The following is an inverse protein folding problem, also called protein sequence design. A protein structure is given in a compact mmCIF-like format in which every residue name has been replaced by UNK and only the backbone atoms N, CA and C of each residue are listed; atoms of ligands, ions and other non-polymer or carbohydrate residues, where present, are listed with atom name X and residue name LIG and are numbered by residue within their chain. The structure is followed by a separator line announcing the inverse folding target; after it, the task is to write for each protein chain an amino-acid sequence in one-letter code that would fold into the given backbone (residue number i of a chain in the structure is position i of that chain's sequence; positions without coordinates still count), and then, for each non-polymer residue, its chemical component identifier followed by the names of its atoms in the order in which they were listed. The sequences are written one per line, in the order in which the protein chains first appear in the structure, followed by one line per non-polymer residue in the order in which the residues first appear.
data_IF_562731914976
#
_entry.id   IF_562731914976
#
_cell.length_a   1.000
_cell.length_b   1.000
_cell.length_c   1.000
_cell.angle_alpha   90.00
_cell.angle_beta   90.00
_cell.angle_gamma   90.00
#
_symmetry.space_group_name_H-M   'P 1'
#
loop_
_entity.id
_entity.type
_entity.pdbx_description
1 polymer ?
#
# COMPACT_ATOMS: atom_id res chain seq x y z
N UNK A 1 21.76 22.77 -24.06
CA UNK A 1 20.81 21.18 -23.45
C UNK A 1 20.84 20.04 -24.76
N UNK A 2 21.41 19.17 -24.88
CA UNK A 2 21.31 18.08 -26.49
C UNK A 2 20.28 17.20 -25.39
N UNK A 3 18.93 17.21 -25.65
CA UNK A 3 17.57 16.38 -25.34
C UNK A 3 18.18 15.38 -26.00
N UNK A 4 18.89 13.99 -25.15
CA UNK A 4 19.45 12.76 -25.77
C UNK A 4 17.74 12.39 -25.96
N UNK A 5 17.84 11.91 -27.12
CA UNK A 5 16.42 10.91 -27.76
C UNK A 5 16.73 9.71 -26.80
N UNK A 6 15.60 9.65 -25.73
CA UNK A 6 16.39 8.37 -24.49
C UNK A 6 15.32 7.41 -25.67
N UNK A 7 14.78 7.23 -26.79
CA UNK A 7 14.61 6.09 -27.37
C UNK A 7 16.12 5.73 -27.48
N UNK A 8 16.61 6.71 -28.89
CA UNK A 8 17.51 6.17 -28.97
C UNK A 8 18.51 5.50 -28.66
N UNK A 9 18.96 5.79 -27.10
CA UNK A 9 19.73 5.15 -26.40
C UNK A 9 19.73 4.30 -25.96
N UNK A 10 18.26 3.80 -25.80
CA UNK A 10 17.61 2.24 -25.26
C UNK A 10 17.98 1.49 -26.40
N UNK A 11 17.24 2.05 -28.18
CA UNK A 11 17.93 1.50 -28.85
C UNK A 11 19.59 0.90 -29.16
N UNK A 12 20.30 1.88 -28.82
CA UNK A 12 21.80 1.55 -28.98
C UNK A 12 22.34 0.49 -27.24
N UNK A 13 21.77 0.85 -26.42
CA UNK A 13 21.35 -0.37 -25.81
C UNK A 13 21.33 -1.70 -26.00
N UNK A 14 20.36 -1.67 -26.61
CA UNK A 14 19.50 -3.02 -27.04
C UNK A 14 20.57 -4.01 -28.15
N UNK A 15 20.48 -2.94 -29.08
CA UNK A 15 21.65 -3.36 -30.55
C UNK A 15 22.56 -3.79 -30.02
N UNK A 16 23.92 -3.01 -28.68
CA UNK A 16 24.56 -3.73 -28.41
C UNK A 16 24.83 -4.50 -26.98
N UNK A 17 23.57 -4.99 -26.96
CA UNK A 17 22.88 -6.46 -25.95
C UNK A 17 24.04 -5.79 -24.65
N UNK A 18 23.50 -4.62 -24.08
CA UNK A 18 24.44 -4.46 -22.67
C UNK A 18 23.60 -5.19 -21.44
N UNK A 19 24.29 -5.79 -20.28
CA UNK A 19 23.97 -6.33 -19.92
C UNK A 19 23.03 -4.60 -18.46
N UNK A 20 22.32 -5.40 -17.99
CA UNK A 20 21.21 -4.72 -17.28
C UNK A 20 22.56 -3.39 -16.07
N UNK A 21 23.34 -3.63 -15.52
CA UNK A 21 24.29 -2.83 -14.96
C UNK A 21 25.12 -2.08 -16.12
N UNK A 22 25.82 -2.87 -17.17
CA UNK A 22 25.75 -1.79 -17.84
C UNK A 22 25.31 -0.71 -19.01
N UNK A 23 24.32 -1.15 -18.74
CA UNK A 23 23.04 -0.36 -19.21
C UNK A 23 22.28 1.17 -18.43
N UNK A 24 22.39 0.41 -16.97
CA UNK A 24 22.15 1.94 -15.73
C UNK A 24 23.18 2.40 -15.97
N UNK A 25 24.74 2.19 -16.18
CA UNK A 25 25.46 2.77 -15.82
C UNK A 25 26.01 4.18 -17.20
N UNK A 26 25.60 3.67 -18.28
CA UNK A 26 25.89 4.40 -19.55
C UNK A 26 24.86 5.20 -19.44
N UNK A 27 23.30 5.18 -19.23
CA UNK A 27 22.22 5.60 -19.02
C UNK A 27 22.31 6.60 -18.76
N UNK A 28 22.85 6.56 -17.12
CA UNK A 28 23.49 7.64 -15.90
C UNK A 28 24.29 8.81 -16.41
N UNK A 29 25.20 8.39 -17.50
CA UNK A 29 25.57 9.93 -18.25
C UNK A 29 24.63 10.52 -19.02
N UNK A 30 23.56 10.37 -19.42
CA UNK A 30 22.70 11.17 -20.00
C UNK A 30 21.69 11.97 -19.31
N UNK A 31 21.61 11.79 -17.98
CA UNK A 31 20.65 12.48 -16.90
C UNK A 31 21.62 13.36 -16.02
N UNK A 32 20.81 14.60 -15.81
CA UNK A 32 21.66 15.66 -15.12
C UNK A 32 21.91 14.96 -14.18
N UNK A 33 23.18 15.76 -13.48
CA UNK A 33 22.90 15.45 -11.95
C UNK A 33 22.07 15.99 -11.34
N UNK A 34 21.63 15.50 -10.28
CA UNK A 34 20.35 15.29 -9.26
C UNK A 34 19.23 15.57 -9.69
N UNK A 35 18.84 15.27 -11.05
CA UNK A 35 17.39 15.07 -11.79
C UNK A 35 16.92 13.73 -11.20
N UNK A 36 15.82 13.74 -10.69
CA UNK A 36 15.01 12.07 -11.19
C UNK A 36 14.93 11.76 -12.45
N UNK A 37 14.86 10.43 -12.46
CA UNK A 37 14.96 9.69 -13.72
C UNK A 37 13.49 9.57 -14.76
N UNK A 38 12.61 9.73 -13.61
CA UNK A 38 11.39 9.99 -13.59
C UNK A 38 10.64 11.36 -14.64
N UNK A 39 11.61 12.33 -14.44
CA UNK A 39 11.87 13.78 -15.53
C UNK A 39 11.65 13.63 -16.69
N UNK A 40 12.47 12.28 -17.15
CA UNK A 40 12.74 12.11 -18.64
C UNK A 40 11.33 11.03 -19.33
N UNK A 41 10.36 10.27 -18.27
CA UNK A 41 9.35 9.62 -18.33
C UNK A 41 10.33 7.94 -19.00
N UNK A 42 11.26 7.77 -18.19
CA UNK A 42 11.84 6.70 -18.60
C UNK A 42 11.08 4.87 -18.51
N UNK A 43 10.22 5.14 -17.75
CA UNK A 43 9.43 3.99 -17.25
C UNK A 43 8.36 3.72 -18.99
N UNK A 44 7.98 5.09 -19.35
CA UNK A 44 7.24 4.91 -20.54
C UNK A 44 8.12 4.71 -21.65
N UNK A 45 9.29 5.24 -21.41
CA UNK A 45 10.22 4.79 -22.79
C UNK A 45 10.82 3.51 -22.75
N UNK A 46 10.70 2.86 -21.82
CA UNK A 46 11.28 1.52 -22.02
C UNK A 46 10.16 0.88 -22.21
N UNK A 47 8.84 0.80 -21.69
CA UNK A 47 7.46 0.12 -22.12
C UNK A 47 7.17 -0.04 -23.59
N UNK A 48 7.53 1.58 -23.89
CA UNK A 48 6.48 1.59 -25.53
C UNK A 48 8.18 0.99 -26.53
N UNK A 49 8.97 0.60 -25.93
CA UNK A 49 9.97 0.08 -26.86
C UNK A 49 10.39 -1.15 -26.65
N UNK A 50 9.94 -1.66 -25.43
CA UNK A 50 9.81 -2.92 -24.70
C UNK A 50 8.44 -4.01 -25.81
N UNK A 51 7.63 -3.03 -25.63
CA UNK A 51 6.00 -3.27 -26.56
C UNK A 51 5.97 -3.44 -27.88
N UNK A 52 6.96 -2.80 -28.67
CA UNK A 52 7.25 -2.93 -30.08
C UNK A 52 6.96 -4.69 -30.52
N UNK A 53 6.02 -5.19 -30.90
CA UNK A 53 5.81 -6.34 -31.65
C UNK A 53 4.87 -7.48 -30.83
N UNK A 54 4.55 -8.32 -31.29
CA UNK A 54 3.92 -9.36 -30.97
C UNK A 54 3.59 -9.58 -29.12
N UNK A 55 5.43 -10.13 -28.79
CA UNK A 55 5.44 -10.56 -27.52
C UNK A 55 6.23 -9.59 -27.16
N UNK A 56 6.67 -8.95 -25.84
CA UNK A 56 7.41 -7.98 -25.30
C UNK A 56 9.15 -8.36 -25.62
N UNK A 57 9.46 -7.28 -25.78
CA UNK A 57 11.47 -7.65 -25.80
C UNK A 57 11.78 -7.87 -23.96
N UNK A 58 12.52 -9.08 -24.22
CA UNK A 58 12.97 -9.77 -22.52
C UNK A 58 13.73 -8.53 -21.85
N UNK A 59 15.19 -8.27 -22.87
CA UNK A 59 16.05 -7.22 -22.79
C UNK A 59 16.10 -6.11 -21.77
N UNK A 60 15.01 -5.11 -22.96
CA UNK A 60 14.41 -3.81 -22.68
C UNK A 60 13.33 -4.19 -21.21
N UNK A 61 13.07 -5.25 -21.29
CA UNK A 61 12.13 -5.06 -19.90
C UNK A 61 12.82 -5.23 -18.80
N UNK A 62 14.01 -6.38 -19.08
CA UNK A 62 15.16 -6.42 -18.11
C UNK A 62 15.79 -5.35 -17.33
N UNK A 63 16.05 -4.11 -18.54
CA UNK A 63 16.37 -2.83 -17.85
C UNK A 63 15.51 -2.15 -16.91
N UNK A 64 13.73 -2.37 -17.48
CA UNK A 64 12.91 -1.47 -16.44
C UNK A 64 12.65 -2.53 -15.19
N UNK A 65 12.86 -3.91 -15.38
CA UNK A 65 12.75 -4.42 -14.13
C UNK A 65 13.97 -4.29 -13.15
N UNK A 66 15.19 -3.71 -13.92
CA UNK A 66 16.39 -3.01 -13.22
C UNK A 66 15.96 -2.13 -12.47
N UNK A 67 15.56 -1.08 -13.30
CA UNK A 67 15.28 0.16 -12.85
C UNK A 67 14.33 0.57 -11.63
N UNK A 68 13.28 -0.45 -11.74
CA UNK A 68 12.55 -0.61 -10.50
C UNK A 68 13.24 -0.88 -9.60
N UNK A 69 13.92 -2.10 -9.40
CA UNK A 69 14.51 -3.17 -8.21
C UNK A 69 15.40 -1.84 -7.46
N UNK A 70 16.35 -1.43 -8.34
CA UNK A 70 17.36 -0.25 -8.24
C UNK A 70 16.54 1.29 -7.97
N UNK A 71 15.37 1.41 -7.87
CA UNK A 71 14.51 2.46 -7.16
C UNK A 71 15.28 4.11 -8.43
N UNK A 72 15.35 3.67 -9.66
CA UNK A 72 15.85 4.90 -10.48
C UNK A 72 14.34 5.40 -11.05
N UNK A 73 13.38 4.59 -10.95
CA UNK A 73 11.79 5.25 -11.78
C UNK A 73 11.14 5.19 -10.48
N UNK A 74 10.33 5.96 -9.98
CA UNK A 74 8.86 5.64 -9.25
C UNK A 74 8.36 5.02 -9.49
N UNK A 75 7.36 3.84 -8.61
CA UNK A 75 6.46 3.34 -8.91
C UNK A 75 5.35 3.79 -9.57
N UNK A 76 4.89 5.27 -9.41
CA UNK A 76 4.12 6.17 -10.39
C UNK A 76 3.82 6.25 -11.63
N UNK A 77 5.24 6.62 -11.75
CA UNK A 77 5.58 6.55 -13.23
C UNK A 77 5.50 5.35 -14.05
N UNK A 78 6.01 3.82 -13.31
CA UNK A 78 5.51 3.13 -14.02
C UNK A 78 3.98 2.55 -14.23
N UNK A 79 3.16 2.56 -13.11
CA UNK A 79 1.55 2.21 -13.00
C UNK A 79 1.43 2.87 -13.99
N UNK A 80 1.67 4.91 -14.50
CA UNK A 80 0.74 5.50 -15.21
C UNK A 80 1.30 4.66 -16.80
N UNK A 81 3.04 4.43 -17.13
CA UNK A 81 2.99 3.86 -18.08
C UNK A 81 2.80 2.27 -18.26
N UNK A 82 2.77 1.52 -17.31
CA UNK A 82 1.53 0.53 -17.60
C UNK A 82 -0.14 1.02 -18.08
N UNK A 83 -0.69 1.94 -17.54
CA UNK A 83 -1.93 2.34 -17.90
C UNK A 83 -2.14 2.53 -19.52
N UNK A 84 -1.34 2.71 -19.80
CA UNK A 84 -1.51 3.11 -21.46
C UNK A 84 -1.62 2.69 -22.03
N UNK A 85 -1.19 1.57 -21.64
CA UNK A 85 -1.09 0.10 -22.71
C UNK A 85 -2.72 -0.41 -23.16
N UNK A 86 -3.08 -0.49 -24.39
CA UNK A 86 -4.70 -0.34 -24.90
C UNK A 86 -4.24 -1.83 -25.48
N UNK A 87 -4.02 -2.17 -26.46
CA UNK A 87 -3.79 -3.85 -26.70
C UNK A 87 -3.83 -4.44 -26.10
N UNK A 88 -5.26 -4.87 -25.53
CA UNK A 88 -5.26 -6.21 -24.72
C UNK A 88 -5.33 -7.45 -25.78
N UNK A 89 -5.37 -7.56 -26.52
CA UNK A 89 -5.14 -8.86 -27.55
C UNK A 89 -3.75 -9.14 -27.59
N UNK A 90 -2.68 -8.70 -26.96
CA UNK A 90 -1.80 -9.33 -27.17
C UNK A 90 -1.12 -10.03 -25.96
N UNK A 91 -1.64 -11.16 -25.62
CA UNK A 91 -1.31 -11.45 -24.24
C UNK A 91 -0.30 -11.86 -23.66
N UNK A 92 0.84 -12.08 -24.36
CA UNK A 92 1.92 -12.10 -23.77
C UNK A 92 2.47 -10.67 -23.28
N UNK A 93 2.70 -9.59 -23.76
CA UNK A 93 2.64 -8.26 -24.07
C UNK A 93 1.85 -7.87 -21.85
N UNK A 94 0.32 -8.36 -22.14
CA UNK A 94 -0.63 -7.94 -20.48
C UNK A 94 0.36 -8.89 -19.91
N UNK A 95 0.36 -10.41 -19.85
CA UNK A 95 1.11 -10.74 -19.16
C UNK A 95 2.29 -10.58 -18.07
N UNK A 96 3.30 -10.15 -19.16
CA UNK A 96 4.69 -9.20 -18.85
C UNK A 96 3.95 -8.26 -17.86
N UNK A 97 3.03 -7.04 -18.21
CA UNK A 97 2.78 -5.78 -17.07
C UNK A 97 2.29 -6.58 -16.12
N UNK A 98 0.93 -7.26 -15.93
CA UNK A 98 0.97 -8.11 -14.96
C UNK A 98 1.81 -8.75 -13.28
N UNK A 99 3.32 -9.21 -14.22
CA UNK A 99 4.45 -9.83 -14.11
C UNK A 99 5.13 -8.20 -13.55
N UNK A 100 4.74 -7.07 -13.88
CA UNK A 100 5.87 -5.97 -13.80
C UNK A 100 4.96 -5.37 -12.11
N UNK A 101 3.70 -5.44 -12.15
CA UNK A 101 3.04 -4.86 -11.09
C UNK A 101 3.36 -5.33 -10.12
N UNK A 102 3.12 -6.79 -10.11
CA UNK A 102 3.37 -7.91 -9.11
C UNK A 102 4.83 -7.65 -8.53
N UNK A 103 5.86 -7.02 -9.00
CA UNK A 103 7.10 -6.75 -8.12
C UNK A 103 7.13 -6.13 -7.33
N UNK A 104 6.10 -5.11 -7.28
CA UNK A 104 6.24 -3.87 -6.38
C UNK A 104 4.85 -3.72 -5.99
N UNK A 105 3.53 -4.00 -6.13
CA UNK A 105 2.56 -4.02 -5.64
C UNK A 105 2.43 -4.05 -3.50
N UNK A 106 3.30 -4.63 -2.87
CA UNK A 106 3.13 -4.91 -2.02
C UNK A 106 3.61 -3.37 -1.41
N UNK A 107 4.91 -3.25 -2.09
CA UNK A 107 5.64 -2.22 -1.20
C UNK A 107 5.52 -0.75 -1.54
N UNK A 108 3.91 -0.37 -2.48
CA UNK A 108 3.61 0.90 -2.47
C UNK A 108 3.51 1.64 -1.54
N UNK A 109 4.27 2.91 -1.24
CA UNK A 109 4.32 3.94 0.16
C UNK A 109 4.39 5.25 -0.26
N UNK A 110 3.68 6.11 0.54
CA UNK A 110 3.52 7.54 -0.05
C UNK A 110 4.87 8.08 1.30
N UNK A 111 6.24 8.23 1.03
CA UNK A 111 7.06 8.81 1.46
C UNK A 111 7.76 10.18 1.28
N UNK A 112 7.42 10.67 0.16
CA UNK A 112 7.77 11.91 -0.58
C UNK A 112 6.86 13.28 -0.14
N UNK A 113 6.76 14.36 -0.87
CA UNK A 113 5.82 15.45 -0.94
C UNK A 113 4.45 15.08 -1.12
N UNK A 114 4.02 15.90 -0.83
CA UNK A 114 2.39 15.56 -1.18
C UNK A 114 1.83 15.51 -2.13
N UNK A 115 2.35 15.72 -3.01
CA UNK A 115 2.08 15.89 -4.79
C UNK A 115 2.80 14.87 -5.75
N UNK A 116 3.71 14.40 -4.83
CA UNK A 116 4.22 12.78 -5.45
C UNK A 116 3.42 11.35 -5.15
N UNK A 117 3.02 11.82 -3.56
CA UNK A 117 1.89 10.78 -2.90
C UNK A 117 0.33 11.06 -3.48
N UNK A 118 -0.06 12.15 -3.92
CA UNK A 118 -1.23 12.29 -4.70
C UNK A 118 -1.05 11.67 -6.39
N UNK A 119 0.52 12.26 -6.35
CA UNK A 119 0.52 11.38 -8.03
C UNK A 119 0.56 9.97 -8.03
N UNK A 120 1.04 9.11 -6.81
CA UNK A 120 1.02 7.39 -6.76
C UNK A 120 -0.25 7.17 -6.68
N UNK A 121 -1.40 8.04 -6.04
CA UNK A 121 -3.03 7.67 -5.67
C UNK A 121 -3.48 7.54 -7.49
N UNK A 122 -2.89 8.48 -7.76
CA UNK A 122 -3.89 8.70 -9.69
C UNK A 122 -3.42 7.80 -9.97
N UNK A 123 -2.03 7.46 -10.35
CA UNK A 123 -1.24 6.53 -11.33
C UNK A 123 -1.53 4.59 -10.33
N UNK A 124 -2.06 4.79 -9.25
CA UNK A 124 -2.53 3.45 -8.81
C UNK A 124 -4.19 3.11 -9.19
N UNK A 125 -4.88 4.47 -9.31
CA UNK A 125 -6.47 4.39 -9.83
C UNK A 125 -6.37 4.17 -11.28
N UNK A 126 -5.44 4.92 -11.89
CA UNK A 126 -5.43 4.59 -13.74
C UNK A 126 -5.08 3.05 -13.88
N UNK A 127 -3.88 2.70 -12.56
CA UNK A 127 -3.93 0.94 -12.92
C UNK A 127 -4.70 0.35 -12.75
N UNK A 128 -5.57 0.67 -12.02
CA UNK A 128 -7.02 -0.09 -11.58
C UNK A 128 -7.97 -0.26 -12.26
N UNK A 129 -8.26 0.62 -13.02
CA UNK A 129 -9.12 1.02 -14.23
C UNK A 129 -8.30 0.43 -15.58
N UNK A 130 -7.18 0.28 -15.92
CA UNK A 130 -6.38 -0.76 -16.50
C UNK A 130 -7.26 -2.39 -16.53
N UNK A 131 -6.62 -2.62 -15.18
CA UNK A 131 -6.69 -3.82 -14.59
C UNK A 131 -8.23 -4.37 -14.93
N UNK A 132 -9.08 -3.51 -14.58
CA UNK A 132 -10.65 -3.92 -15.02
C UNK A 132 -10.84 -4.14 -16.50
N UNK A 133 -10.13 -3.08 -16.94
CA UNK A 133 -10.48 -3.10 -18.84
C UNK A 133 -10.07 -4.36 -19.12
N UNK A 134 -8.66 -4.79 -18.79
CA UNK A 134 -7.70 -5.66 -19.08
C UNK A 134 -8.30 -7.32 -18.75
N UNK A 135 -9.24 -7.29 -17.71
CA UNK A 135 -10.14 -8.37 -16.83
C UNK A 135 -11.41 -8.28 -17.78
N UNK A 136 -11.75 -6.97 -18.41
CA UNK A 136 -13.02 -7.02 -18.91
C UNK A 136 -13.09 -7.87 -20.76
N UNK A 137 -12.14 -7.74 -21.28
CA UNK A 137 -11.13 -8.07 -22.12
C UNK A 137 -10.87 -9.77 -22.20
N UNK A 138 -10.84 -10.11 -21.23
CA UNK A 138 -10.23 -11.52 -21.30
C UNK A 138 -11.59 -12.27 -20.81
N UNK A 139 -12.38 -11.59 -20.07
CA UNK A 139 -13.77 -12.15 -19.92
C UNK A 139 -14.52 -12.52 -21.65
N UNK A 140 -14.44 -10.96 -21.94
CA UNK A 140 -15.21 -10.77 -23.39
C UNK A 140 -14.61 -11.89 -24.03
N UNK A 141 -13.17 -12.54 -24.66
CA UNK A 141 -12.85 -13.21 -25.13
C UNK A 141 -13.34 -14.55 -24.69
N UNK A 142 -13.11 -15.14 -23.35
CA UNK A 142 -13.38 -16.61 -22.48
C UNK A 142 -14.59 -16.85 -23.32
N UNK A 143 -15.72 -15.84 -22.94
CA UNK A 143 -17.02 -16.17 -24.31
C UNK A 143 -16.93 -16.35 -25.63
N UNK A 144 -16.34 -15.86 -25.82
CA UNK A 144 -16.28 -15.90 -27.60
C UNK A 144 -15.71 -17.04 -28.24
N UNK A 145 -14.60 -18.03 -27.12
CA UNK A 145 -13.31 -19.14 -27.15
C UNK A 145 -14.61 -20.07 -26.89
N UNK A 146 -15.52 -20.13 -25.81
CA UNK A 146 -16.34 -21.18 -25.32
C UNK A 146 -17.21 -21.17 -26.53
N UNK A 147 -17.81 -20.30 -27.44
CA UNK A 147 -18.37 -20.27 -28.67
C UNK A 147 -17.91 -21.29 -29.56
N UNK A 148 -16.29 -20.99 -29.72
CA UNK A 148 -15.23 -21.28 -30.39
C UNK A 148 -14.75 -23.07 -30.15
N UNK A 149 -15.17 -23.11 -29.00
CA UNK A 149 -14.77 -24.97 -28.47
C UNK A 149 -13.26 -24.14 -27.80
N UNK A 150 -12.69 -23.67 -27.87
CA UNK A 150 -11.37 -23.38 -27.30
C UNK A 150 -10.95 -22.39 -25.95
N UNK A 151 -11.50 -22.53 -24.74
CA UNK A 151 -11.53 -21.47 -23.60
C UNK A 151 -10.38 -21.48 -22.81
N UNK A 152 -9.88 -22.86 -23.10
CA UNK A 152 -8.37 -22.85 -21.74
C UNK A 152 -7.50 -21.69 -22.00
N UNK A 153 -7.01 -20.95 -23.02
CA UNK A 153 -6.10 -19.70 -23.14
C UNK A 153 -7.11 -18.35 -22.52
N UNK A 154 -8.52 -18.20 -23.21
CA UNK A 154 -9.11 -17.11 -22.75
C UNK A 154 -9.22 -17.48 -20.87
N UNK A 155 -9.17 -18.72 -20.30
CA UNK A 155 -9.98 -18.83 -18.45
C UNK A 155 -8.47 -18.37 -17.75
N UNK A 156 -7.01 -18.73 -18.79
CA UNK A 156 -5.72 -18.85 -17.81
C UNK A 156 -5.41 -16.96 -18.00
N UNK A 157 -5.41 -16.55 -19.02
CA UNK A 157 -5.78 -14.88 -19.02
C UNK A 157 -6.53 -14.23 -18.14
N UNK A 158 -7.88 -14.75 -17.68
CA UNK A 158 -8.55 -14.18 -16.94
C UNK A 158 -8.49 -13.79 -15.62
N UNK A 159 -7.96 -15.61 -15.17
CA UNK A 159 -7.38 -15.91 -13.87
C UNK A 159 -6.23 -14.88 -13.66
N UNK A 160 -5.09 -14.69 -14.40
CA UNK A 160 -4.31 -14.09 -14.06
C UNK A 160 -4.81 -12.64 -13.78
N UNK A 161 -5.37 -12.12 -14.39
CA UNK A 161 -5.80 -10.39 -14.37
C UNK A 161 -6.79 -10.72 -12.97
N UNK A 162 -7.36 -11.74 -12.36
CA UNK A 162 -8.35 -11.35 -11.34
C UNK A 162 -7.49 -11.99 -10.40
N UNK A 163 -6.63 -12.38 -10.31
CA UNK A 163 -5.30 -12.61 -9.44
C UNK A 163 -4.58 -11.31 -8.74
N UNK A 164 -3.82 -10.37 -10.12
CA UNK A 164 -3.76 -9.54 -9.40
C UNK A 164 -4.57 -8.20 -9.37
N UNK A 165 -5.52 -8.33 -9.64
CA UNK A 165 -6.88 -7.18 -9.23
C UNK A 165 -7.00 -7.81 -7.54
N UNK A 166 -7.32 -8.65 -7.22
CA UNK A 166 -7.72 -9.47 -5.97
C UNK A 166 -6.28 -9.37 -4.87
N UNK A 167 -4.82 -9.50 -5.27
CA UNK A 167 -4.01 -9.03 -4.86
C UNK A 167 -3.76 -7.47 -4.44
N UNK A 168 -4.01 -6.82 -5.37
CA UNK A 168 -3.99 -5.30 -5.67
C UNK A 168 -4.66 -4.50 -4.42
N UNK A 169 -6.35 -5.48 -4.44
CA UNK A 169 -7.56 -4.86 -3.64
C UNK A 169 -7.04 -5.33 -2.12
N UNK A 170 -6.91 -6.54 -2.23
CA UNK A 170 -6.11 -7.42 -0.46
C UNK A 170 -6.00 -6.34 0.63
N UNK A 171 -4.78 -5.47 0.37
CA UNK A 171 -4.16 -4.44 0.73
C UNK A 171 -5.30 -3.56 1.29
N UNK A 172 -5.01 -2.99 2.55
CA UNK A 172 -5.72 -2.68 3.19
C UNK A 172 -5.19 -0.56 2.86
N UNK A 173 -3.96 -0.80 3.14
CA UNK A 173 -3.02 0.36 2.40
C UNK A 173 -3.73 0.87 0.83
N UNK A 174 -3.42 0.08 -0.19
CA UNK A 174 -3.80 0.18 -1.67
C UNK A 174 -5.50 0.77 -1.82
N UNK A 175 -6.46 0.37 -1.15
CA UNK A 175 -7.54 0.74 -1.15
C UNK A 175 -7.50 2.27 -0.40
N UNK A 176 -6.89 2.10 0.36
CA UNK A 176 -6.82 3.72 1.22
C UNK A 176 -6.54 4.68 0.44
N UNK A 177 -5.47 4.62 -0.64
CA UNK A 177 -4.60 4.84 -1.95
C UNK A 177 -5.84 5.36 -2.83
N UNK A 178 -6.54 4.28 -3.73
CA UNK A 178 -7.50 4.78 -4.31
C UNK A 178 -8.73 5.34 -3.66
N UNK A 179 -8.92 5.48 -2.17
CA UNK A 179 -9.59 6.55 -1.77
C UNK A 179 -9.07 7.67 -1.91
N UNK A 180 -7.94 8.46 -1.96
CA UNK A 180 -7.46 9.24 -1.57
C UNK A 180 -7.60 9.78 -3.24
N UNK A 181 -7.69 9.08 -3.94
CA UNK A 181 -7.39 9.30 -5.83
C UNK A 181 -8.62 9.20 -5.99
N UNK A 182 -9.71 9.04 -5.61
CA UNK A 182 -11.40 9.42 -5.64
C UNK A 182 -11.47 10.70 -5.76
N UNK A 183 -10.82 10.81 -4.11
CA UNK A 183 -11.48 12.28 -3.75
C UNK A 183 -11.17 12.98 -4.71
N UNK A 184 -9.54 13.16 -5.69
CA UNK A 184 -9.22 14.28 -6.07
C UNK A 184 -8.86 14.02 -7.65
N UNK A 185 -10.05 13.45 -8.16
CA UNK A 185 -10.29 12.69 -9.36
C UNK A 185 -11.82 11.94 -10.17
N UNK A 186 -12.60 12.66 -9.12
CA UNK A 186 -14.04 12.16 -9.23
C UNK A 186 -14.43 11.13 -10.42
N UNK A 187 -14.05 11.86 -11.67
CA UNK A 187 -14.46 12.08 -13.12
C UNK A 187 -13.70 10.13 -13.49
N UNK A 188 -12.49 10.06 -13.00
CA UNK A 188 -11.81 8.53 -13.29
C UNK A 188 -12.63 7.70 -12.43
N UNK A 189 -13.19 7.96 -11.26
CA UNK A 189 -13.55 7.25 -10.68
C UNK A 189 -15.44 6.90 -11.25
N UNK A 190 -16.02 7.38 -11.59
CA UNK A 190 -17.39 7.02 -12.65
C UNK A 190 -16.31 6.42 -13.83
N UNK A 191 -15.56 6.22 -14.23
CA UNK A 191 -15.52 5.56 -15.31
C UNK A 191 -15.14 3.60 -15.00
N UNK A 192 -14.12 4.09 -13.27
CA UNK A 192 -14.22 2.44 -13.25
C UNK A 192 -15.64 1.96 -13.14
N UNK A 193 -16.69 2.58 -12.02
CA UNK A 193 -17.78 2.34 -11.80
C UNK A 193 -18.70 1.35 -13.17
N UNK A 194 -18.25 2.47 -14.16
CA UNK A 194 -18.98 1.99 -15.62
C UNK A 194 -18.37 0.40 -15.89
N UNK A 195 -17.03 0.32 -15.78
CA UNK A 195 -16.02 -0.75 -16.08
C UNK A 195 -16.49 -1.55 -15.33
N UNK A 196 -16.49 -1.56 -14.27
CA UNK A 196 -17.72 -2.48 -13.09
C UNK A 196 -18.68 -3.37 -13.20
N UNK A 197 -19.55 -1.91 -13.89
CA UNK A 197 -20.95 -2.61 -14.56
C UNK A 197 -20.88 -3.88 -15.66
N UNK A 198 -20.36 -3.19 -16.36
CA UNK A 198 -19.96 -3.92 -17.95
C UNK A 198 -19.06 -5.31 -17.59
N UNK A 199 -18.26 -5.19 -16.59
CA UNK A 199 -17.55 -6.74 -16.14
C UNK A 199 -18.46 -7.68 -15.45
N UNK A 200 -19.29 -6.86 -14.47
CA UNK A 200 -20.73 -8.04 -14.23
C UNK A 200 -21.58 -8.32 -14.93
N UNK A 201 -22.07 -7.63 -16.25
CA UNK A 201 -22.86 -8.16 -16.95
C UNK A 201 -22.37 -9.58 -18.08
N UNK A 202 -20.66 -9.26 -18.31
CA UNK A 202 -20.31 -10.35 -18.93
C UNK A 202 -20.32 -11.53 -18.09
N UNK A 203 -19.65 -11.25 -16.79
CA UNK A 203 -19.44 -12.57 -16.01
C UNK A 203 -20.46 -13.03 -14.99
N UNK A 204 -21.54 -12.76 -15.10
CA UNK A 204 -22.74 -13.17 -15.34
C UNK A 204 -23.39 -14.11 -16.13
N UNK A 205 -22.84 -14.22 -17.35
CA UNK A 205 -22.74 -15.96 -18.16
C UNK A 205 -21.82 -16.18 -18.62
N UNK A 206 -20.89 -16.96 -17.48
CA UNK A 206 -19.54 -17.24 -17.39
C UNK A 206 -20.00 -18.48 -16.71
N UNK A 207 -19.70 -19.68 -17.36
CA UNK A 207 -20.09 -21.15 -17.05
C UNK A 207 -19.05 -20.82 -15.56
N UNK A 208 -18.00 -20.42 -15.57
CA UNK A 208 -16.76 -20.90 -14.36
C UNK A 208 -17.03 -19.81 -13.18
N UNK A 209 -17.70 -21.33 -12.72
CA UNK A 209 -18.00 -20.58 -11.05
C UNK A 209 -16.61 -19.82 -10.23
N UNK A 210 -15.89 -20.36 -10.18
CA UNK A 210 -14.45 -20.22 -9.36
C UNK A 210 -14.44 -18.32 -9.92
N UNK A 211 -13.87 -18.38 -11.27
CA UNK A 211 -13.67 -17.16 -11.97
C UNK A 211 -14.48 -16.11 -11.80
N UNK A 212 -16.03 -16.37 -11.67
CA UNK A 212 -16.90 -15.76 -10.99
C UNK A 212 -17.26 -14.84 -9.29
N UNK A 213 -16.84 -16.38 -8.74
CA UNK A 213 -17.00 -15.52 -7.31
C UNK A 213 -15.49 -14.87 -7.07
N UNK A 214 -14.31 -15.08 -7.60
CA UNK A 214 -13.47 -13.98 -7.56
C UNK A 214 -13.33 -12.50 -8.07
N UNK A 215 -13.98 -12.34 -9.45
CA UNK A 215 -14.46 -11.15 -9.63
C UNK A 215 -15.83 -10.21 -9.20
N UNK A 216 -16.75 -11.07 -8.41
CA UNK A 216 -17.57 -10.16 -7.36
C UNK A 216 -17.08 -10.36 -6.13
N UNK A 217 -16.33 -10.79 -5.53
CA UNK A 217 -15.39 -10.57 -4.66
C UNK A 217 -14.31 -9.44 -5.05
N UNK A 218 -14.03 -8.64 -5.97
CA UNK A 218 -12.81 -7.86 -6.23
C UNK A 218 -14.07 -6.84 -6.12
N UNK A 219 -15.47 -7.16 -7.18
CA UNK A 219 -15.95 -5.72 -7.43
C UNK A 219 -16.81 -6.00 -6.01
N UNK A 220 -16.66 -6.16 -5.11
CA UNK A 220 -17.25 -5.62 -3.38
C UNK A 220 -16.64 -5.24 -3.05
N UNK A 221 -15.40 -5.43 -2.84
CA UNK A 221 -13.85 -4.55 -2.90
C UNK A 221 -13.76 -3.46 -3.36
N UNK A 222 -14.06 -3.31 -4.55
CA UNK A 222 -13.68 -2.05 -5.30
C UNK A 222 -14.94 -0.98 -4.37
N UNK A 223 -16.13 -1.89 -4.84
CA UNK A 223 -17.45 -0.85 -4.10
C UNK A 223 -17.65 -0.29 -2.55
N UNK A 224 -17.11 -0.76 -2.01
CA UNK A 224 -16.60 -0.53 -0.45
C UNK A 224 -15.54 0.47 -0.37
N UNK A 225 -15.01 1.02 -1.26
CA UNK A 225 -13.51 2.28 -1.37
C UNK A 225 -13.93 3.42 -0.98
N UNK A 226 -15.32 3.79 -1.79
CA UNK A 226 -15.88 4.89 -1.28
C UNK A 226 -16.34 5.21 0.73
N UNK A 227 -16.67 4.20 1.24
CA UNK A 227 -17.40 4.06 2.36
C UNK A 227 -16.04 3.75 3.47
N UNK A 228 -14.54 3.43 2.87
CA UNK A 228 -13.71 3.08 4.04
C UNK A 228 -13.38 3.97 5.15
N UNK A 229 -13.40 5.12 4.94
CA UNK A 229 -13.42 6.77 5.88
C UNK A 229 -14.84 6.48 6.20
N UNK A 230 -16.17 6.57 5.89
CA UNK A 230 -17.10 6.54 6.35
C UNK A 230 -17.30 5.84 7.50
N UNK A 231 -16.68 4.41 7.58
CA UNK A 231 -16.23 3.89 8.35
C UNK A 231 -15.50 5.40 9.88
N UNK A 232 -16.68 6.27 10.13
CA UNK A 232 -16.24 6.98 11.55
C UNK A 232 -15.42 6.02 12.72
N UNK A 233 -14.04 6.33 12.83
CA UNK A 233 -13.83 5.55 14.05
C UNK A 233 -14.76 5.85 15.03
N UNK A 234 -15.42 5.50 15.22
CA UNK A 234 -16.62 5.62 16.78
C UNK A 234 -15.92 5.05 18.08
N UNK A 235 -14.37 4.86 17.89
CA UNK A 235 -13.83 4.19 18.69
C UNK A 235 -12.60 5.86 19.33
N UNK A 236 -12.67 7.00 18.54
CA UNK A 236 -11.61 7.39 18.93
C UNK A 236 -11.77 8.30 20.51
N UNK A 237 -12.62 7.92 21.22
CA UNK A 237 -12.97 8.55 22.45
C UNK A 237 -13.08 6.83 23.36
N UNK A 238 -12.92 5.92 23.17
CA UNK A 238 -12.84 5.09 24.17
C UNK A 238 -11.59 4.16 24.43
N UNK A 239 -11.01 4.70 25.46
CA UNK A 239 -9.91 4.59 26.14
C UNK A 239 -10.10 2.86 26.34
N UNK A 240 -9.01 2.09 25.82
CA UNK A 240 -9.31 0.63 25.74
C UNK A 240 -9.12 -0.21 27.13
N UNK A 241 -8.65 0.45 27.77
CA UNK A 241 -8.22 0.37 29.33
C UNK A 241 -8.76 1.47 30.17
N UNK A 242 -10.05 1.90 30.51
CA UNK A 242 -9.87 3.44 31.35
C UNK A 242 -9.07 2.57 32.87
N UNK A 243 -9.35 1.72 33.11
CA UNK A 243 -8.46 0.92 34.58
C UNK A 243 -7.30 1.63 34.32
N UNK A 244 -6.26 1.54 33.85
CA UNK A 244 -4.96 1.85 33.55
C UNK A 244 -4.87 3.27 33.50
N UNK A 245 -5.77 4.11 32.84
CA UNK A 245 -6.08 5.16 32.75
C UNK A 245 -6.53 5.93 34.48
N UNK A 246 -7.27 5.60 35.06
CA UNK A 246 -7.81 5.77 36.46
C UNK A 246 -6.63 5.80 37.17
N UNK A 247 -5.69 4.46 37.44
CA UNK A 247 -4.80 4.00 38.41
C UNK A 247 -3.59 5.49 37.96
N UNK A 248 -3.18 5.30 37.10
CA UNK A 248 -2.13 6.03 36.75
C UNK A 248 -2.65 7.60 37.11
N UNK A 249 -3.62 8.08 36.80
CA UNK A 249 -4.14 9.73 37.07
C UNK A 249 -4.32 9.76 38.53
N UNK A 250 -4.94 8.76 39.22
CA UNK A 250 -4.97 8.78 41.19
C UNK A 250 -3.65 8.88 41.38
N UNK A 251 -2.59 8.26 41.01
CA UNK A 251 -1.30 8.05 41.51
C UNK A 251 -0.39 9.36 41.18
N UNK A 252 -0.56 9.76 39.63
CA UNK A 252 0.13 11.25 39.42
C UNK A 252 -0.60 12.25 40.07
N UNK A 253 -1.77 12.26 40.34
CA UNK A 253 -2.25 13.43 41.19
C UNK A 253 -1.99 13.07 42.64
N UNK A 254 -2.54 12.13 43.33
CA UNK A 254 -2.12 12.34 44.88
C UNK A 254 -1.32 11.94 45.67
N UNK A 255 -0.41 10.77 44.59
CA UNK A 255 1.07 10.18 45.38
C UNK A 255 2.38 10.44 44.54
N UNK A 256 2.31 11.67 44.23
CA UNK A 256 3.71 11.81 43.55
C UNK A 256 5.08 11.13 43.91
N UNK A 257 5.01 11.86 45.68
CA UNK A 257 6.30 11.84 46.58
C UNK A 257 6.32 9.98 46.92
N UNK A 258 5.20 9.15 46.26
CA UNK A 258 4.89 7.92 47.16
C UNK A 258 5.64 6.94 46.37
N UNK A 259 6.43 5.94 47.49
CA UNK A 259 7.01 4.67 46.70
C UNK A 259 6.46 4.33 45.23
N UNK A 260 7.49 3.94 44.38
CA UNK A 260 6.96 2.89 43.25
C UNK A 260 6.27 1.45 43.13
N UNK A 261 6.73 1.18 44.25
CA UNK A 261 6.13 -0.12 43.96
C UNK A 261 4.55 -0.72 44.13
N UNK A 262 3.76 0.21 45.16
CA UNK A 262 2.51 0.14 44.87
C UNK A 262 1.74 0.36 43.76
N UNK A 263 2.22 1.20 43.08
CA UNK A 263 1.59 1.49 41.89
C UNK A 263 1.46 0.10 40.77
N UNK A 264 3.22 -0.46 40.69
CA UNK A 264 3.75 -1.49 40.08
C UNK A 264 3.10 -2.37 40.07
N UNK A 265 2.20 -2.55 41.72
CA UNK A 265 1.33 -4.06 41.90
C UNK A 265 0.67 -3.65 41.44
N UNK A 266 -0.26 -2.92 41.72
CA UNK A 266 -1.53 -2.49 41.11
C UNK A 266 -1.74 -2.36 39.28
N UNK A 267 -1.46 -1.84 39.34
CA UNK A 267 -0.82 -1.83 37.33
C UNK A 267 -0.33 -3.36 36.93
N UNK A 268 0.42 -4.15 37.84
CA UNK A 268 0.45 -5.93 36.84
C UNK A 268 -1.17 -6.33 37.34
N UNK A 269 -1.90 -5.68 38.89
CA UNK A 269 -3.06 -6.57 39.36
C UNK A 269 -3.81 -5.90 38.04
N UNK A 270 -4.08 -5.27 37.24
CA UNK A 270 -4.72 -4.70 36.12
C UNK A 270 -5.08 -5.58 34.81
N UNK A 271 -3.61 -5.66 34.67
CA UNK A 271 -2.84 -6.34 33.43
C UNK A 271 -3.21 -7.49 33.60
N UNK A 272 -3.66 -8.23 34.31
CA UNK A 272 -3.38 -9.28 34.78
C UNK A 272 -5.13 -9.93 34.63
N UNK A 273 -6.09 -9.19 35.54
CA UNK A 273 -7.44 -9.25 35.20
C UNK A 273 -7.99 -8.86 33.98
N UNK A 274 -7.65 -7.53 33.06
CA UNK A 274 -8.25 -7.25 32.02
C UNK A 274 -7.60 -8.52 30.67
N UNK A 275 -6.37 -8.94 31.01
CA UNK A 275 -5.75 -9.62 30.12
C UNK A 275 -5.07 -8.36 29.00
N UNK A 276 -4.56 -7.64 29.14
CA UNK A 276 -3.94 -6.52 28.68
C UNK A 276 -2.74 -7.23 27.81
N UNK A 277 -1.98 -6.73 26.61
CA UNK A 277 -1.32 -7.45 25.72
C UNK A 277 -0.52 -6.65 26.25
N UNK A 278 0.65 -6.79 26.52
CA UNK A 278 2.11 -5.91 27.15
C UNK A 278 2.41 -4.77 26.12
N UNK A 279 2.47 -4.79 24.87
CA UNK A 279 2.56 -3.58 24.44
C UNK A 279 1.80 -2.49 24.09
N UNK A 280 0.41 -2.77 24.31
CA UNK A 280 -0.54 -2.35 24.47
C UNK A 280 -0.95 -1.04 25.87
N UNK A 281 -0.69 -2.51 26.94
CA UNK A 281 -0.47 -1.81 28.33
C UNK A 281 0.24 -0.79 28.70
N UNK A 282 1.24 -1.33 27.97
CA UNK A 282 2.59 0.19 28.13
C UNK A 282 2.26 1.37 27.50
N UNK A 283 1.30 1.48 26.53
CA UNK A 283 0.83 2.29 25.86
C UNK A 283 0.10 3.32 26.10
N UNK A 284 -1.31 2.57 26.94
CA UNK A 284 -2.51 3.35 28.29
C UNK A 284 -1.64 3.99 29.04
N UNK A 285 -0.66 3.00 29.50
CA UNK A 285 -0.14 4.08 30.70
C UNK A 285 0.80 5.18 30.17
N UNK A 286 1.67 5.42 28.94
CA UNK A 286 1.95 6.68 28.39
C UNK A 286 0.86 7.71 27.92
N UNK A 287 -0.30 7.19 27.59
CA UNK A 287 -1.37 7.70 27.03
C UNK A 287 -1.48 8.31 28.48
N UNK A 288 -2.21 7.87 28.95
CA UNK A 288 -3.05 8.52 30.52
C UNK A 288 -1.83 9.30 31.29
N UNK A 289 -0.42 9.27 31.24
CA UNK A 289 0.53 10.26 31.72
C UNK A 289 0.46 11.46 30.84
N UNK A 290 0.53 11.52 29.28
CA UNK A 290 0.30 12.33 28.38
C UNK A 290 -1.44 13.43 29.28
N UNK A 291 -2.37 12.77 29.21
CA UNK A 291 -3.69 13.15 29.44
C UNK A 291 -3.81 13.71 30.62
N UNK A 292 -2.55 13.41 31.83
CA UNK A 292 -2.73 14.74 32.94
C UNK A 292 -1.55 15.40 32.71
N UNK A 293 -0.58 15.40 31.76
CA UNK A 293 0.33 16.73 31.36
C UNK A 293 -0.93 17.70 30.65
N UNK A 294 -1.97 17.24 29.52
CA UNK A 294 -2.61 18.19 29.14
C UNK A 294 -3.47 18.64 29.88
N UNK A 295 -4.20 18.42 30.72
CA UNK A 295 -5.48 18.78 31.71
C UNK A 295 -4.62 18.82 32.77
N UNK A 296 -3.55 19.32 32.87
CA UNK A 296 -3.04 19.99 34.47
C UNK A 296 -3.26 21.54 34.44
N UNK A 297 -3.50 22.16 35.07
CA UNK A 297 -3.00 23.43 35.53
C UNK A 297 -2.19 24.12 35.32
N UNK A 298 -1.56 25.47 34.74
CA UNK A 298 -0.77 26.03 34.51
C UNK A 298 0.58 25.90 35.87
N UNK A 299 1.42 25.91 35.71
CA UNK A 299 2.48 26.24 37.20
C UNK A 299 2.32 24.97 37.67
N UNK A 300 2.39 24.97 39.35
CA UNK A 300 2.38 24.06 40.27
C UNK A 300 1.98 22.40 39.87
N UNK A 301 1.01 22.27 39.11
CA UNK A 301 -0.07 21.21 38.44
C UNK A 301 1.40 20.82 37.63
N UNK A 302 1.14 21.47 36.48
CA UNK A 302 2.07 20.88 35.53
C UNK A 302 3.52 20.20 35.54
N UNK A 303 4.04 21.26 36.72
CA UNK A 303 5.61 20.49 36.98
C UNK A 303 5.48 19.36 37.88
N UNK A 304 4.05 19.05 38.39
CA UNK A 304 4.38 17.57 39.54
C UNK A 304 3.89 16.78 38.03
N UNK A 305 2.91 16.62 37.15
CA UNK A 305 2.60 16.06 35.96
C UNK A 305 4.04 15.85 35.35
N UNK A 306 5.05 16.71 34.48
CA UNK A 306 6.03 16.61 34.60
C UNK A 306 6.90 15.65 35.61
N UNK A 307 7.54 15.88 36.19
CA UNK A 307 8.18 14.84 37.54
C UNK A 307 7.20 13.34 37.36
N UNK A 308 5.76 13.09 37.54
CA UNK A 308 5.30 11.60 37.53
C UNK A 308 6.11 11.27 36.23
N UNK A 309 5.81 11.57 35.23
CA UNK A 309 5.62 11.15 33.70
C UNK A 309 7.21 11.28 33.18
N UNK A 310 8.47 12.09 33.41
CA UNK A 310 9.42 11.52 33.13
C UNK A 310 10.64 11.53 34.23
N UNK A 311 10.25 11.62 35.64
CA UNK A 311 10.67 10.61 36.40
C UNK A 311 10.64 9.45 37.19
N UNK A 312 9.02 9.27 37.52
CA UNK A 312 8.17 8.35 38.61
C UNK A 312 8.45 6.93 37.28
N UNK A 313 7.54 7.49 36.61
CA UNK A 313 6.74 5.99 35.47
C UNK A 313 7.88 5.76 34.97
N UNK A 314 9.05 6.20 34.52
CA UNK A 314 10.37 5.36 34.08
C UNK A 314 11.30 4.31 35.05
N UNK A 315 10.83 4.66 36.37
CA UNK A 315 11.05 3.80 37.35
C UNK A 315 10.42 2.89 37.30
N UNK A 316 9.05 2.57 37.41
CA UNK A 316 7.83 1.96 37.32
C UNK A 316 7.94 1.14 36.03
N UNK A 317 8.05 1.78 35.01
CA UNK A 317 8.62 0.62 33.95
C UNK A 317 9.60 -0.36 33.77
N UNK A 318 10.75 0.30 34.57
CA UNK A 318 12.02 -0.87 34.93
C UNK A 318 11.65 -1.76 35.91
N UNK A 319 10.64 -1.82 37.03
CA UNK A 319 9.81 -2.40 37.64
C UNK A 319 9.13 -4.02 37.09
N UNK A 320 8.15 -3.27 36.31
CA UNK A 320 7.42 -3.83 35.50
C UNK A 320 7.98 -4.67 34.23
N UNK A 321 9.08 -4.51 33.89
CA UNK A 321 9.81 -5.44 32.84
C UNK A 321 10.49 -6.25 33.82
N UNK A 322 10.90 -6.39 34.96
CA UNK A 322 11.26 -7.59 35.94
C UNK A 322 9.98 -8.49 36.31
N UNK A 323 8.99 -8.06 36.51
CA UNK A 323 7.91 -9.00 36.48
C UNK A 323 7.84 -9.97 35.81
N UNK A 324 7.53 -9.45 34.54
CA UNK A 324 7.66 -10.01 32.98
C UNK A 324 8.33 -11.59 32.95
N UNK A 325 9.49 -11.12 33.82
CA UNK A 325 10.84 -12.49 33.81
C UNK A 325 10.31 -13.46 34.38
N UNK A 326 9.51 -13.29 35.47
CA UNK A 326 9.32 -14.47 36.75
C UNK A 326 8.08 -14.86 35.97
N UNK A 327 6.99 -14.68 35.67
CA UNK A 327 6.39 -15.44 34.95
C UNK A 327 6.46 -16.83 33.90
N UNK A 328 7.98 -17.34 33.99
CA UNK A 328 8.26 -18.52 32.99
C UNK A 328 8.71 -19.61 33.66
N UNK A 329 8.52 -19.91 35.04
CA UNK A 329 8.59 -20.86 35.99
C UNK A 329 7.56 -21.11 36.69
N UNK A 330 6.94 -21.08 36.29
CA UNK A 330 5.29 -22.10 36.59
C UNK A 330 4.49 -22.99 35.58
#
# INVERSE_FOLDING_TARGET
MKVVNLKQAILQAWKERWSDYQWAVNMKKFFPKGATWDILNLAEALLEQAMIGPSPNPLILSYLKYAISSQMVSYSSVLTAISKFDDFSRDLCVQALLDIMDMFCDRLSCHGKAEECIGLCRALLSALHWLLRCTAASAERLREGLEAGTPAAGEKQLAMCLQRLEKTLSSTKNRALLHIAKLEEASSWTAIEHCLLKLGEILANLSNHQLRSQAEQCGTLIRSIPTMLSVHSEQLHKTGFPTVHAVVLLEGTMNLTGETQPLVEQLMMVKRMQHIPTPLFILEIWKACFVGLIESPEGTGELKWTAFTFLKIPQVLVKLKKYSHGDKVS
#
